data_IF_158675292201
#
_entry.id   IF_158675292201
#
_cell.length_a   1.000
_cell.length_b   1.000
_cell.length_c   1.000
_cell.angle_alpha   90.00
_cell.angle_beta   90.00
_cell.angle_gamma   90.00
#
_symmetry.space_group_name_H-M   'P 1'
#
loop_
_entity.id
_entity.type
_entity.pdbx_description
1 polymer ?
#
# COMPACT_ATOMS: atom_id res chain seq x y z
N UNK A 1 -5.66 -16.42 -11.43
CA UNK A 1 -5.05 -15.18 -11.07
C UNK A 1 -5.66 -15.68 -9.14
N UNK A 2 -4.86 -15.78 -8.35
CA UNK A 2 -5.11 -15.43 -7.00
C UNK A 2 -6.02 -14.21 -6.94
N UNK A 3 -6.81 -13.80 -5.79
CA UNK A 3 -7.34 -12.74 -5.61
C UNK A 3 -6.53 -11.28 -5.18
N UNK A 4 -5.38 -12.02 -4.58
CA UNK A 4 -4.50 -11.01 -3.97
C UNK A 4 -3.19 -10.10 -5.30
N UNK A 5 -3.41 -11.12 -6.28
CA UNK A 5 -2.62 -10.40 -7.23
C UNK A 5 -3.26 -9.93 -8.01
N UNK A 6 -4.88 -10.33 -8.25
CA UNK A 6 -5.71 -8.59 -9.21
C UNK A 6 -5.53 -7.70 -8.07
N UNK A 7 -5.44 -7.76 -6.94
CA UNK A 7 -5.42 -6.42 -6.19
C UNK A 7 -4.42 -5.56 -6.51
N UNK A 8 -3.06 -6.42 -6.40
CA UNK A 8 -2.05 -5.56 -6.49
C UNK A 8 -1.59 -5.13 -7.68
N UNK A 9 -1.97 -5.81 -9.27
CA UNK A 9 -2.09 -5.66 -10.29
C UNK A 9 -2.80 -4.37 -10.76
N UNK A 10 -3.96 -4.19 -10.07
CA UNK A 10 -4.57 -3.05 -10.17
C UNK A 10 -3.81 -1.81 -9.52
N UNK A 11 -3.71 -1.98 -8.09
CA UNK A 11 -2.90 -1.03 -7.33
C UNK A 11 -1.81 -0.26 -8.51
N UNK A 12 -1.11 -1.18 -8.95
CA UNK A 12 -0.13 -0.82 -9.88
C UNK A 12 -0.90 0.17 -11.31
N UNK A 13 -1.65 -0.86 -11.48
CA UNK A 13 -2.05 0.47 -13.01
C UNK A 13 -2.98 1.51 -12.29
N UNK A 14 -3.51 1.78 -11.30
CA UNK A 14 -3.58 3.45 -10.43
C UNK A 14 -2.69 3.86 -10.16
N UNK A 15 -1.26 3.63 -10.61
CA UNK A 15 -0.09 4.20 -9.70
C UNK A 15 0.22 4.24 -8.33
N UNK A 16 -0.63 3.79 -7.67
CA UNK A 16 0.23 3.21 -6.46
C UNK A 16 1.26 3.04 -6.02
N UNK A 17 2.58 3.67 -5.33
CA UNK A 17 3.90 3.83 -5.06
C UNK A 17 4.34 3.05 -4.04
N UNK A 18 3.33 2.57 -2.96
CA UNK A 18 3.70 2.12 -2.00
C UNK A 18 2.59 2.07 -0.79
N UNK A 19 2.66 0.38 -0.24
CA UNK A 19 1.67 -0.12 0.17
C UNK A 19 2.40 0.16 1.78
N UNK A 20 1.65 0.68 2.67
CA UNK A 20 2.09 0.87 4.34
C UNK A 20 1.33 -0.52 5.31
N UNK A 21 1.67 -0.94 6.05
CA UNK A 21 1.45 -1.93 6.31
C UNK A 21 1.82 -3.07 7.69
N UNK A 22 1.00 -3.53 8.62
CA UNK A 22 1.66 -3.89 9.79
C UNK A 22 1.84 -5.43 9.26
N UNK A 23 3.13 -5.84 9.87
CA UNK A 23 3.49 -7.46 9.47
C UNK A 23 2.36 -8.54 9.07
N UNK A 24 2.62 -9.88 8.39
CA UNK A 24 1.76 -10.65 8.34
C UNK A 24 0.99 -10.36 7.23
N UNK A 25 0.96 -9.97 6.62
CA UNK A 25 -0.37 -9.57 5.43
C UNK A 25 0.03 -9.76 3.51
N UNK A 26 -0.75 -11.09 3.27
CA UNK A 26 0.27 -11.16 1.96
C UNK A 26 -0.26 -10.64 0.79
N UNK A 27 -0.89 -8.76 1.15
CA UNK A 27 -0.30 -7.94 0.22
C UNK A 27 0.51 -7.72 0.04
N UNK A 28 1.58 -7.43 1.23
CA UNK A 28 2.61 -6.99 1.41
C UNK A 28 3.87 -7.85 0.32
N UNK A 29 3.87 -8.95 0.38
CA UNK A 29 4.72 -9.21 -0.65
C UNK A 29 4.13 -9.64 -2.00
N UNK A 30 3.13 -9.84 -2.20
CA UNK A 30 2.68 -9.50 -3.52
C UNK A 30 2.92 -8.46 -4.26
N UNK A 31 2.65 -7.11 -2.87
CA UNK A 31 2.82 -5.54 -3.62
C UNK A 31 4.37 -5.41 -4.31
N UNK A 32 5.82 -6.14 -3.37
CA UNK A 32 6.70 -5.82 -3.64
C UNK A 32 7.09 -6.85 -4.88
N UNK A 33 6.73 -8.10 -5.48
CA UNK A 33 7.11 -8.58 -6.64
C UNK A 33 6.37 -7.43 -7.52
N UNK A 34 5.25 -6.74 -7.76
CA UNK A 34 4.71 -5.62 -8.32
C UNK A 34 5.25 -4.14 -8.71
N UNK A 35 6.67 -4.17 -8.01
CA UNK A 35 7.09 -3.19 -7.60
C UNK A 35 6.28 -1.85 -7.07
N UNK A 36 5.64 -2.00 -6.15
CA UNK A 36 4.89 -1.02 -5.26
C UNK A 36 5.70 -1.92 -3.82
N UNK A 37 6.42 -0.66 -3.36
CA UNK A 37 7.20 -0.43 -1.94
C UNK A 37 6.25 -0.62 -0.72
N UNK A 38 6.40 -1.57 -0.19
CA UNK A 38 6.33 -2.11 1.22
C UNK A 38 6.64 -0.95 2.58
N UNK A 39 6.03 -0.54 2.94
CA UNK A 39 6.49 0.01 4.47
C UNK A 39 6.08 -0.54 5.47
N UNK A 40 6.67 -1.09 6.13
CA UNK A 40 6.39 -2.06 7.24
C UNK A 40 6.55 -1.09 8.50
N UNK A 41 5.63 -0.99 9.19
CA UNK A 41 5.03 -0.13 10.59
C UNK A 41 4.87 -1.09 11.96
N UNK A 42 5.44 -0.59 12.83
CA UNK A 42 5.23 -1.60 14.04
C UNK A 42 3.93 -1.45 15.23
N UNK A 43 3.12 -0.57 14.79
CA UNK A 43 1.83 -0.15 15.40
C UNK A 43 1.05 0.46 13.79
N UNK A 44 -0.08 -0.54 13.75
CA UNK A 44 -1.14 -0.12 12.87
C UNK A 44 -1.96 1.22 12.63
N UNK A 45 -2.07 1.98 14.06
CA UNK A 45 -2.14 3.30 14.28
C UNK A 45 -1.60 4.28 13.35
N UNK A 46 -0.47 4.42 13.22
CA UNK A 46 0.69 5.08 12.98
C UNK A 46 0.50 4.61 11.91
N UNK A 47 0.71 3.70 10.79
CA UNK A 47 0.73 2.86 9.74
C UNK A 47 -0.35 3.93 9.07
N UNK A 48 -1.72 3.86 9.13
CA UNK A 48 -2.83 4.40 8.96
C UNK A 48 -2.78 5.54 8.86
N UNK A 49 -2.23 6.07 9.45
CA UNK A 49 -1.85 8.06 10.09
C UNK A 49 -0.88 8.32 8.60
N UNK A 50 0.00 7.40 8.39
CA UNK A 50 1.26 7.49 7.44
C UNK A 50 0.53 7.57 5.91
N UNK A 51 -0.28 6.52 5.56
CA UNK A 51 -1.46 6.61 4.96
C UNK A 51 -1.76 7.73 4.32
N UNK A 52 -2.88 8.22 4.99
CA UNK A 52 -3.45 9.36 5.12
C UNK A 52 -2.91 10.24 4.83
N UNK A 53 -1.88 10.48 5.03
CA UNK A 53 -0.82 11.69 5.32
C UNK A 53 -0.47 12.24 3.76
N UNK A 54 -0.30 10.92 3.13
CA UNK A 54 -0.13 10.35 1.58
C UNK A 54 -0.88 11.22 0.66
N UNK A 55 -1.81 10.28 0.82
CA UNK A 55 -2.94 11.29 0.09
C UNK A 55 -3.44 13.03 0.66
N UNK A 56 -3.32 13.51 1.50
CA UNK A 56 -3.55 14.87 2.35
C UNK A 56 -2.01 15.93 1.29
N UNK A 57 -1.47 15.44 1.79
CA UNK A 57 0.09 16.33 1.03
C UNK A 57 0.02 16.51 0.07
N UNK A 58 -0.55 15.23 -0.79
CA UNK A 58 -0.37 15.27 -2.49
C UNK A 58 -1.69 15.66 -2.95
N UNK A 59 -2.30 16.80 -1.87
CA UNK A 59 -3.96 17.16 -2.44
C UNK A 59 -4.55 15.73 -3.82
N UNK A 60 -4.50 14.60 -2.80
CA UNK A 60 -5.26 13.67 -3.90
C UNK A 60 -4.49 12.89 -5.18
N UNK A 61 -3.60 13.52 -5.28
CA UNK A 61 -3.14 13.44 -6.64
C UNK A 61 -2.15 11.44 -6.67
N UNK A 62 -1.62 11.09 -4.58
CA UNK A 62 -1.46 10.35 -4.45
C UNK A 62 -1.96 9.45 -3.64
N UNK A 63 -2.87 8.42 -3.88
CA UNK A 63 -3.73 7.52 -2.63
C UNK A 63 -2.85 6.94 -1.76
N UNK A 64 -2.52 7.21 -0.72
CA UNK A 64 -1.77 6.09 0.52
C UNK A 64 -2.64 5.02 0.27
N UNK A 65 -2.04 3.92 0.96
CA UNK A 65 -3.09 2.72 0.89
C UNK A 65 -1.99 1.97 2.05
N UNK A 66 -2.91 1.17 2.79
CA UNK A 66 -2.83 0.65 4.51
C UNK A 66 -3.80 -1.04 4.26
N UNK A 67 -2.59 -1.48 4.29
CA UNK A 67 -3.01 -3.15 4.47
C UNK A 67 -2.48 -3.81 5.66
#
# INVERSE_FOLDING_TARGET
MKAVEAIVEILKREGVECVIGYPVNHVLEFAARWDIRPIIVRQERIGLHMADALSRLSSGKKIGVFA
#
